data_IF_407971470170
#
_entry.id   IF_407971470170
#
_cell.length_a   1.000
_cell.length_b   1.000
_cell.length_c   1.000
_cell.angle_alpha   90.00
_cell.angle_beta   90.00
_cell.angle_gamma   90.00
#
_symmetry.space_group_name_H-M   'P 1'
#
loop_
_entity.id
_entity.type
_entity.pdbx_description
1 polymer ?
#
# COMPACT_ATOMS: atom_id res chain seq x y z
N UNK A 1 3.77 -10.71 19.44
CA UNK A 1 1.81 -10.68 19.38
C UNK A 1 1.90 -12.01 20.26
N UNK A 2 0.84 -11.77 21.24
CA UNK A 2 0.66 -13.07 22.07
C UNK A 2 -0.65 -13.79 21.18
N UNK A 3 -1.21 -15.47 21.69
CA UNK A 3 -1.64 -15.70 21.22
C UNK A 3 -3.46 -15.16 21.22
N UNK A 4 -3.48 -14.39 21.99
CA UNK A 4 -4.83 -13.56 22.22
C UNK A 4 -4.89 -12.05 21.66
N UNK A 5 -3.85 -11.42 21.52
CA UNK A 5 -3.74 -10.24 20.38
C UNK A 5 -4.05 -10.75 18.86
N UNK A 6 -3.76 -11.68 18.89
CA UNK A 6 -3.54 -12.43 17.20
C UNK A 6 -4.94 -12.58 16.86
N UNK A 7 -5.71 -12.61 17.91
CA UNK A 7 -6.92 -13.32 17.47
C UNK A 7 -8.50 -12.47 17.65
N UNK A 8 -7.64 -11.34 18.75
CA UNK A 8 -8.22 -10.07 18.99
C UNK A 8 -8.05 -8.86 17.11
N UNK A 9 -6.78 -9.10 16.89
CA UNK A 9 -6.65 -8.45 15.17
C UNK A 9 -7.27 -8.89 14.47
N UNK A 10 -7.27 -9.95 14.11
CA UNK A 10 -8.14 -10.88 13.02
C UNK A 10 -9.75 -10.36 13.23
N UNK A 11 -10.10 -10.20 13.99
CA UNK A 11 -11.41 -9.99 14.64
C UNK A 11 -11.53 -8.22 14.65
N UNK A 12 -10.86 -7.74 14.59
CA UNK A 12 -11.20 -6.12 14.05
C UNK A 12 -11.19 -5.91 12.56
N UNK A 13 -10.25 -6.62 11.83
CA UNK A 13 -9.81 -6.52 10.58
C UNK A 13 -10.96 -7.14 10.05
N UNK A 14 -11.15 -8.67 9.86
CA UNK A 14 -12.26 -9.75 9.36
C UNK A 14 -13.40 -9.19 9.71
N UNK A 15 -14.35 -8.90 10.70
CA UNK A 15 -15.65 -8.94 11.12
C UNK A 15 -16.59 -7.80 11.24
N UNK A 16 -17.41 -7.71 10.72
CA UNK A 16 -18.13 -6.11 10.93
C UNK A 16 -19.06 -5.98 12.20
N UNK A 17 -19.05 -7.05 12.97
CA UNK A 17 -20.08 -6.69 14.13
C UNK A 17 -19.57 -5.32 15.44
N UNK A 18 -20.53 -5.41 15.72
CA UNK A 18 -20.78 -4.35 17.07
C UNK A 18 -19.55 -4.81 17.85
N UNK A 19 -19.23 -5.90 18.07
CA UNK A 19 -17.72 -6.18 19.29
C UNK A 19 -16.29 -5.94 18.80
N UNK A 20 -16.45 -4.80 17.98
CA UNK A 20 -14.99 -4.07 17.47
C UNK A 20 -14.40 -3.49 18.41
N UNK A 21 -15.26 -2.51 19.11
CA UNK A 21 -14.14 -1.86 20.08
C UNK A 21 -14.60 -2.33 21.25
N UNK A 22 -14.46 -3.36 21.94
CA UNK A 22 -14.46 -4.37 22.66
C UNK A 22 -12.83 -4.88 22.78
N UNK A 23 -12.78 -5.76 21.46
CA UNK A 23 -11.34 -6.03 20.95
C UNK A 23 -10.50 -5.12 20.65
N UNK A 24 -10.29 -3.93 20.26
CA UNK A 24 -9.53 -2.88 20.51
C UNK A 24 -8.58 -2.57 21.59
N UNK A 25 -9.14 -2.64 22.73
CA UNK A 25 -8.51 -2.42 23.83
C UNK A 25 -7.48 -3.28 24.55
N UNK A 26 -7.99 -4.43 23.63
CA UNK A 26 -6.43 -6.16 24.00
C UNK A 26 -5.43 -5.42 23.24
N UNK A 27 -5.61 -4.73 22.38
CA UNK A 27 -4.10 -4.34 21.30
C UNK A 27 -3.38 -3.48 21.72
N UNK A 28 -1.95 -3.73 21.86
CA UNK A 28 -0.81 -2.39 21.78
C UNK A 28 -1.73 -0.93 20.83
N UNK A 29 -1.31 -0.14 21.35
CA UNK A 29 -1.51 1.11 20.76
C UNK A 29 -1.30 0.43 19.35
N UNK A 30 0.02 0.58 18.66
CA UNK A 30 1.01 0.38 17.72
C UNK A 30 -0.24 -0.52 16.27
N UNK A 31 -0.78 -1.40 17.37
CA UNK A 31 -1.14 -2.83 16.66
C UNK A 31 -2.85 -2.36 16.26
N UNK A 32 -3.39 -1.27 17.16
CA UNK A 32 -4.17 -1.19 17.03
C UNK A 32 -4.76 -0.26 15.82
N UNK A 33 -3.28 0.77 15.41
CA UNK A 33 -3.52 1.54 14.18
C UNK A 33 -3.25 0.85 13.12
N UNK A 34 -2.51 -0.56 13.21
CA UNK A 34 -2.27 -1.24 11.87
C UNK A 34 -3.54 -1.81 11.78
N UNK A 35 -4.66 -2.41 12.44
CA UNK A 35 -5.39 -2.90 12.17
C UNK A 35 -6.93 -2.27 11.63
N UNK A 36 -6.88 -0.82 12.45
CA UNK A 36 -7.75 -0.15 11.56
C UNK A 36 -7.24 0.27 10.59
N UNK A 37 -5.92 0.76 9.97
CA UNK A 37 -5.08 0.68 8.83
C UNK A 37 -5.76 -0.43 7.55
N UNK A 38 -5.29 -1.61 7.81
CA UNK A 38 -5.58 -2.76 7.23
C UNK A 38 -7.13 -2.95 7.18
N UNK A 39 -8.07 -2.95 8.23
CA UNK A 39 -9.57 -2.36 8.00
C UNK A 39 -9.96 -1.72 7.39
N UNK A 40 -9.59 -0.65 7.00
CA UNK A 40 -9.85 0.92 6.00
C UNK A 40 -9.62 0.30 4.74
N UNK A 41 -7.86 -0.07 4.62
CA UNK A 41 -7.70 -0.70 3.14
C UNK A 41 -8.69 -1.91 2.65
N UNK A 42 -9.38 -2.71 3.29
CA UNK A 42 -9.32 -3.81 3.04
C UNK A 42 -11.11 -2.94 2.95
N UNK A 43 -12.06 -2.92 3.60
CA UNK A 43 -12.84 -2.16 3.05
C UNK A 43 -13.56 -1.23 2.20
N UNK A 44 -12.38 -0.67 1.68
CA UNK A 44 -12.54 -0.18 0.52
C UNK A 44 -11.84 -0.93 -0.45
N UNK A 45 -11.68 -1.76 -0.60
CA UNK A 45 -10.99 -2.71 -1.84
C UNK A 45 -9.42 -2.48 -2.10
N UNK A 46 -9.08 -1.22 -1.64
CA UNK A 46 -7.68 -0.93 -2.00
C UNK A 46 -6.42 -1.91 -1.81
N UNK A 47 -6.36 -2.54 -0.79
CA UNK A 47 -5.04 -3.45 -0.86
C UNK A 47 -5.32 -4.39 -1.53
N UNK A 48 -6.94 -5.40 -2.07
CA UNK A 48 -7.33 -5.97 -3.30
C UNK A 48 -7.01 -5.13 -4.90
N UNK A 49 -6.90 -4.13 -4.65
CA UNK A 49 -6.47 -3.35 -6.13
C UNK A 49 -5.39 -3.35 -6.46
N UNK A 50 -4.25 -3.14 -5.26
CA UNK A 50 -2.73 -3.15 -5.75
C UNK A 50 -2.47 -4.69 -5.72
N UNK A 51 -2.67 -5.67 -4.87
CA UNK A 51 -2.55 -6.43 -5.08
C UNK A 51 -2.70 -7.77 -6.57
N UNK A 52 -3.80 -7.36 -6.97
CA UNK A 52 -4.49 -7.63 -8.60
C UNK A 52 -3.73 -7.16 -9.72
N UNK A 53 -3.09 -6.05 -9.28
CA UNK A 53 -2.71 -5.19 -10.85
C UNK A 53 -0.96 -5.55 -10.41
N UNK A 54 -0.94 -5.93 -12.48
CA UNK A 54 0.72 -6.49 -12.47
C UNK A 54 1.98 -5.20 -12.74
N UNK A 55 2.55 -5.01 -12.32
CA UNK A 55 3.90 -3.91 -12.18
C UNK A 55 4.17 -4.48 -13.60
N UNK A 56 5.04 -3.32 -13.87
CA UNK A 56 5.46 -3.00 -15.46
C UNK A 56 4.36 -2.94 -16.16
N UNK A 57 2.63 -3.35 -16.10
CA UNK A 57 2.38 -3.56 -17.13
C UNK A 57 0.98 -2.70 -16.54
N UNK A 58 0.65 -2.74 -15.41
CA UNK A 58 -0.84 -1.57 -14.98
C UNK A 58 -0.30 -0.74 -14.26
N UNK A 59 0.71 -0.20 -13.59
CA UNK A 59 1.75 0.26 -13.37
C UNK A 59 3.64 0.16 -12.85
N UNK A 60 4.18 1.41 -12.72
CA UNK A 60 5.42 1.21 -12.63
C UNK A 60 5.89 2.76 -12.29
N UNK A 61 7.42 2.88 -12.15
CA UNK A 61 8.21 4.03 -11.63
C UNK A 61 8.03 4.52 -13.22
N UNK A 62 7.97 6.26 -13.59
CA UNK A 62 7.97 6.53 -15.31
C UNK A 62 9.18 6.54 -15.21
N UNK A 63 9.38 6.44 -16.78
CA UNK A 63 10.45 5.40 -17.17
C UNK A 63 11.77 6.61 -17.56
N UNK A 64 11.10 7.72 -18.16
CA UNK A 64 11.57 9.49 -18.63
C UNK A 64 11.42 10.22 -17.72
N UNK A 65 10.59 10.10 -16.48
CA UNK A 65 10.34 11.88 -15.99
C UNK A 65 10.95 11.43 -14.77
N UNK A 66 12.07 11.92 -15.08
CA UNK A 66 13.45 12.48 -13.80
C UNK A 66 13.40 12.41 -12.37
N UNK A 67 11.74 13.60 -12.32
CA UNK A 67 11.18 13.98 -11.08
C UNK A 67 9.87 13.19 -10.49
N UNK A 68 9.33 12.14 -11.17
CA UNK A 68 8.18 11.36 -10.81
C UNK A 68 9.20 10.19 -10.14
N UNK A 69 8.82 10.43 -8.54
CA UNK A 69 9.23 9.46 -7.44
C UNK A 69 8.13 8.06 -7.27
N UNK A 70 6.49 8.50 -7.90
CA UNK A 70 5.65 7.94 -7.40
C UNK A 70 5.27 7.18 -8.71
N UNK A 71 4.73 5.85 -8.28
CA UNK A 71 4.04 4.98 -9.08
C UNK A 71 2.86 5.59 -9.99
N UNK A 72 3.09 5.82 -11.55
CA UNK A 72 1.98 5.91 -12.21
C UNK A 72 1.07 4.81 -12.94
N UNK A 73 -0.40 5.04 -13.77
CA UNK A 73 -0.74 4.00 -14.50
C UNK A 73 0.52 4.06 -15.76
N UNK A 74 0.18 2.36 -15.87
CA UNK A 74 0.57 1.75 -17.43
C UNK A 74 -0.45 1.67 -18.72
N UNK A 75 -0.20 2.24 -19.76
CA UNK A 75 -1.18 1.88 -20.89
C UNK A 75 -0.96 0.65 -21.56
N UNK A 76 0.84 0.55 -21.59
CA UNK A 76 0.97 -0.89 -22.02
C UNK A 76 2.01 -1.59 -21.24
N UNK A 77 2.72 -2.89 -21.67
CA UNK A 77 4.19 -3.14 -20.75
C UNK A 77 5.41 -2.33 -21.01
N UNK A 78 5.89 -1.61 -20.08
CA UNK A 78 6.55 -0.63 -19.39
C UNK A 78 6.71 0.85 -20.93
N UNK A 79 4.94 1.17 -21.10
CA UNK A 79 4.85 2.08 -21.47
C UNK A 79 4.15 3.06 -20.46
N UNK A 80 4.18 3.96 -19.56
CA UNK A 80 3.40 4.78 -18.86
C UNK A 80 2.44 5.87 -19.32
N UNK A 81 1.33 5.89 -18.95
CA UNK A 81 0.47 6.87 -19.46
C UNK A 81 0.80 8.70 -19.29
N UNK A 82 0.71 9.02 -19.84
CA UNK A 82 1.14 10.60 -20.42
C UNK A 82 0.16 11.35 -19.58
N UNK A 83 0.99 11.83 -18.55
CA UNK A 83 0.31 13.33 -17.50
C UNK A 83 -0.80 12.45 -16.34
N UNK A 84 -0.24 10.90 -16.58
CA UNK A 84 -1.50 10.43 -15.53
C UNK A 84 -1.11 9.99 -14.04
N UNK A 85 -1.86 10.32 -13.00
CA UNK A 85 -1.51 9.64 -11.68
C UNK A 85 -2.99 9.00 -11.22
N UNK A 86 -2.63 8.50 -10.23
CA UNK A 86 -3.85 7.42 -9.64
C UNK A 86 -4.39 8.60 -8.72
N UNK A 87 -5.79 8.37 -8.81
CA UNK A 87 -6.88 9.66 -8.47
C UNK A 87 -7.20 9.61 -6.72
N UNK A 88 -7.35 8.17 -6.32
CA UNK A 88 -6.92 7.51 -5.03
C UNK A 88 -5.50 7.87 -4.56
N UNK A 89 -4.97 8.74 -3.49
CA UNK A 89 -3.96 9.01 -3.02
C UNK A 89 -3.17 7.45 -2.32
N UNK A 90 -4.13 6.70 -1.47
CA UNK A 90 -3.68 5.23 -1.02
C UNK A 90 -3.47 4.13 -2.22
N UNK A 91 -4.06 4.33 -3.08
CA UNK A 91 -3.43 3.59 -4.10
C UNK A 91 -2.34 3.98 -4.57
N UNK A 92 -2.27 5.34 -4.87
CA UNK A 92 -1.08 5.85 -5.35
C UNK A 92 0.81 5.43 -4.49
N UNK A 93 0.33 5.54 -3.76
CA UNK A 93 1.28 5.41 -2.13
C UNK A 93 1.69 3.87 -1.97
N UNK A 94 0.31 2.83 -2.43
CA UNK A 94 0.50 1.76 -2.08
C UNK A 94 1.63 1.05 -3.66
N UNK A 95 0.93 1.60 -4.46
CA UNK A 95 1.25 1.00 -5.74
C UNK A 95 2.89 1.40 -5.82
N UNK A 96 3.21 2.77 -5.25
CA UNK A 96 4.76 3.77 -4.96
C UNK A 96 5.62 2.67 -4.43
N UNK A 97 5.36 2.09 -3.21
CA UNK A 97 6.31 1.22 -2.30
C UNK A 97 6.08 -0.10 -3.06
N UNK A 98 5.16 -0.89 -3.79
CA UNK A 98 4.93 -1.87 -4.45
C UNK A 98 6.02 -1.82 -5.73
N UNK A 99 6.38 -0.92 -6.03
CA UNK A 99 7.09 -0.70 -6.91
C UNK A 99 8.64 -0.36 -7.04
N UNK A 100 9.03 0.11 -5.80
CA UNK A 100 10.41 -0.13 -5.37
C UNK A 100 10.62 -1.35 -4.67
N UNK A 101 9.41 -1.65 -4.18
CA UNK A 101 9.89 -3.48 -3.87
C UNK A 101 10.65 -4.08 -4.63
N UNK A 102 9.45 -4.19 -6.15
CA UNK A 102 10.05 -5.17 -7.37
C UNK A 102 10.96 -4.49 -7.86
N UNK A 103 11.03 -3.23 -8.15
CA UNK A 103 12.81 -2.67 -8.99
C UNK A 103 13.48 -2.45 -8.04
N UNK A 104 13.36 -2.01 -6.99
CA UNK A 104 14.63 -1.66 -6.02
C UNK A 104 14.75 -0.27 -5.69
N UNK A 105 15.49 0.05 -5.30
CA UNK A 105 16.33 1.82 -5.36
C UNK A 105 17.63 1.64 -6.49
N UNK A 106 17.79 2.63 -6.98
CA UNK A 106 18.98 2.67 -7.74
C UNK A 106 19.64 3.47 -6.85
N UNK A 107 21.21 3.28 -7.28
CA UNK A 107 22.36 3.90 -6.89
C UNK A 107 21.63 5.68 -6.67
N UNK A 108 21.37 6.09 -7.10
CA UNK A 108 20.56 7.90 -7.34
C UNK A 108 19.79 7.90 -6.59
N UNK A 109 18.77 6.85 -6.22
CA UNK A 109 17.88 7.12 -5.10
C UNK A 109 18.69 6.81 -3.65
N UNK A 110 19.26 6.02 -3.99
CA UNK A 110 20.00 5.54 -3.01
C UNK A 110 20.84 7.08 -1.88
N UNK A 111 21.35 7.81 -2.94
CA UNK A 111 22.29 8.92 -2.84
C UNK A 111 21.27 9.48 -1.98
N UNK A 112 20.10 10.40 -2.75
CA UNK A 112 18.93 11.02 -2.56
C UNK A 112 18.67 11.02 -0.92
N UNK A 113 18.24 10.00 -0.55
CA UNK A 113 17.82 9.05 0.46
C UNK A 113 18.62 9.42 1.89
N UNK A 114 20.13 9.35 1.37
CA UNK A 114 21.06 9.44 2.35
C UNK A 114 22.06 10.80 3.02
N UNK A 115 21.28 11.48 2.08
CA UNK A 115 22.23 12.84 1.81
C UNK A 115 21.01 13.82 1.97
#
# INVERSE_FOLDING_TARGET
MTSNEARAFKRVVLYSDAEKDASLDQLNEADKNKALILRGMLSHAILQTVLTKRHRVNYGAHPTRAGCRMAVPYTAKDVAAPRTEFQQPDLAIALTFMTYYQDGLSRENLREVFT
#
